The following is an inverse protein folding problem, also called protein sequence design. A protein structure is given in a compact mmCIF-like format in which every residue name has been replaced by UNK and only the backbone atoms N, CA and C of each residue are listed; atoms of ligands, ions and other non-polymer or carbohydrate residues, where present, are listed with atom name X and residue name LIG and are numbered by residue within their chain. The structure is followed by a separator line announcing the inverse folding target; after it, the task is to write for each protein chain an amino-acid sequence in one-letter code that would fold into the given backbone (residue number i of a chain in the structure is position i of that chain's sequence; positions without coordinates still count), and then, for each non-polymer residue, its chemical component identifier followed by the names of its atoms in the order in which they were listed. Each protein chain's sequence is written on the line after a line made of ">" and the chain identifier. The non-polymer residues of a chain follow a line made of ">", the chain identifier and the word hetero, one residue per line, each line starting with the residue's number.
data_IF_184068890193
#
_entry.id   IF_184068890193
#
_cell.length_a   1.000
_cell.length_b   1.000
_cell.length_c   1.000
_cell.angle_alpha   90.00
_cell.angle_beta   90.00
_cell.angle_gamma   90.00
#
_symmetry.space_group_name_H-M   'P 1'
#
loop_
_entity.id
_entity.type
_entity.pdbx_description
1 polymer ?
#
# COMPACT_ATOMS: atom_id res chain seq x y z
N UNK A 1 28.87 -4.63 -19.04
CA UNK A 1 29.97 -5.08 -18.09
C UNK A 1 29.97 -4.38 -16.58
N UNK A 2 30.23 -5.67 -15.60
CA UNK A 2 30.65 -5.14 -14.79
C UNK A 2 29.51 -5.21 -13.59
N UNK A 3 28.75 -5.72 -12.31
CA UNK A 3 28.32 -4.97 -11.50
C UNK A 3 29.26 -4.43 -10.45
N UNK A 4 28.76 -4.00 -9.60
CA UNK A 4 29.24 -3.62 -8.39
C UNK A 4 28.54 -4.02 -7.29
N UNK A 5 28.00 -4.59 -6.42
CA UNK A 5 27.71 -5.44 -5.14
C UNK A 5 28.18 -3.83 -4.01
N UNK A 6 27.18 -3.38 -3.06
CA UNK A 6 27.68 -2.33 -2.04
C UNK A 6 27.11 -3.04 -0.90
N UNK A 7 28.37 -3.37 0.06
CA UNK A 7 27.72 -3.58 1.50
C UNK A 7 27.75 -2.58 2.16
N UNK A 8 27.12 -1.95 3.01
CA UNK A 8 27.01 -0.99 3.54
C UNK A 8 27.26 -1.39 5.39
N UNK A 9 28.01 -1.09 5.50
CA UNK A 9 28.97 -1.44 7.29
C UNK A 9 27.71 -0.46 7.85
N UNK A 10 27.60 -0.31 9.20
CA UNK A 10 27.02 0.56 10.32
C UNK A 10 28.32 1.27 10.72
N UNK A 11 28.40 2.55 11.02
CA UNK A 11 29.04 3.25 11.40
C UNK A 11 28.71 4.58 12.10
N UNK A 12 28.28 5.09 13.08
CA UNK A 12 28.11 6.15 13.86
C UNK A 12 28.28 7.52 13.02
N UNK A 13 27.21 8.43 13.49
CA UNK A 13 27.58 9.59 13.05
C UNK A 13 26.45 10.53 12.70
N UNK A 14 25.54 11.01 13.48
CA UNK A 14 24.60 11.92 13.72
C UNK A 14 24.44 13.27 12.54
N UNK A 15 23.77 13.35 11.75
CA UNK A 15 23.16 14.97 11.19
C UNK A 15 21.94 14.42 10.07
N UNK A 16 20.95 14.47 10.28
CA UNK A 16 19.93 15.12 9.80
C UNK A 16 19.25 14.65 7.83
N UNK A 17 18.18 13.83 8.09
CA UNK A 17 17.78 13.75 6.45
C UNK A 17 17.27 14.98 5.88
N UNK A 18 17.90 15.71 5.12
CA UNK A 18 18.04 16.66 4.06
C UNK A 18 17.31 15.66 2.80
N UNK A 19 15.64 15.89 2.83
CA UNK A 19 14.95 15.22 2.06
C UNK A 19 14.79 16.14 0.70
N UNK A 20 15.62 15.73 -0.03
CA UNK A 20 15.31 17.03 -1.45
C UNK A 20 14.11 16.98 -1.93
N UNK A 21 13.35 17.57 -1.41
CA UNK A 21 12.01 17.76 -2.29
C UNK A 21 12.99 18.87 -3.74
N UNK A 22 12.39 18.62 -5.00
CA UNK A 22 12.21 19.67 -5.69
C UNK A 22 11.86 20.72 -5.72
N UNK A 23 12.77 22.11 -5.74
CA UNK A 23 12.34 23.27 -5.58
C UNK A 23 11.48 23.56 -6.20
N UNK A 24 11.25 23.01 -7.41
CA UNK A 24 10.31 23.77 -7.96
C UNK A 24 8.75 23.55 -8.00
N UNK A 25 8.85 22.89 -6.78
CA UNK A 25 7.15 22.68 -6.03
C UNK A 25 6.43 24.49 -5.57
N UNK A 26 5.90 25.02 -6.28
CA UNK A 26 4.99 26.60 -5.57
C UNK A 26 3.95 25.15 -4.69
N UNK A 27 4.61 24.93 -3.52
CA UNK A 27 3.75 24.49 -2.62
C UNK A 27 2.92 25.70 -1.87
N UNK A 28 1.78 25.74 -2.20
CA UNK A 28 0.70 26.07 -1.79
C UNK A 28 0.62 25.82 0.16
N UNK A 29 1.01 27.10 0.88
CA UNK A 29 0.84 26.89 2.15
C UNK A 29 -0.38 25.92 2.13
N UNK A 30 -0.91 24.68 2.94
CA UNK A 30 -1.49 24.16 3.58
C UNK A 30 -2.06 25.16 5.08
N UNK A 31 -3.07 25.74 4.95
CA UNK A 31 -3.88 27.06 5.49
C UNK A 31 -3.51 26.67 7.08
N UNK A 32 -2.31 26.60 7.14
CA UNK A 32 -1.99 26.52 8.66
C UNK A 32 -1.79 28.14 9.30
N UNK A 33 -3.26 28.43 10.15
CA UNK A 33 -3.28 29.42 10.97
C UNK A 33 -3.06 28.97 12.03
N UNK A 34 -1.56 28.84 12.26
CA UNK A 34 -1.04 28.05 13.54
C UNK A 34 -0.62 27.90 14.88
N UNK A 35 -1.78 27.22 15.03
CA UNK A 35 -2.29 26.26 16.05
C UNK A 35 -2.38 24.93 15.98
N UNK A 36 -3.23 24.33 15.22
CA UNK A 36 -3.27 23.25 14.70
C UNK A 36 -3.00 22.20 14.03
N UNK A 37 -2.67 20.99 13.56
CA UNK A 37 -2.14 20.18 12.97
C UNK A 37 -2.96 19.83 11.79
N UNK A 38 -3.14 19.58 10.45
CA UNK A 38 -3.82 19.31 9.70
C UNK A 38 -4.79 18.70 9.55
N UNK A 39 -5.98 18.71 9.26
CA UNK A 39 -6.81 17.48 9.15
C UNK A 39 -6.71 16.91 7.60
N UNK A 40 -5.99 15.38 8.14
CA UNK A 40 -5.81 14.79 6.61
C UNK A 40 -7.21 13.67 6.45
N UNK A 41 -7.41 13.44 4.87
CA UNK A 41 -8.41 12.04 4.71
C UNK A 41 -7.74 11.45 4.03
N UNK A 42 -7.83 10.18 4.02
CA UNK A 42 -6.93 8.89 3.36
C UNK A 42 -7.89 8.46 2.42
N UNK A 43 -8.18 8.56 0.94
CA UNK A 43 -9.16 7.52 0.29
C UNK A 43 -8.77 6.42 -0.19
N UNK A 44 -9.48 5.38 -0.15
CA UNK A 44 -8.63 4.00 -0.76
C UNK A 44 -10.77 3.13 -1.04
N UNK A 45 -9.92 2.64 -2.03
CA UNK A 45 -11.07 1.28 -2.60
C UNK A 45 -10.93 -0.08 -1.35
N UNK A 46 -10.61 -0.13 -0.70
CA UNK A 46 -10.34 -1.01 0.51
C UNK A 46 -9.72 -1.74 -0.53
N UNK A 47 -8.75 -2.10 -1.31
CA UNK A 47 -7.78 -3.01 -1.84
C UNK A 47 -6.63 -2.89 -1.33
N UNK A 48 -6.05 -3.92 -0.18
CA UNK A 48 -5.15 -3.70 0.54
C UNK A 48 -4.00 -2.91 -0.04
N UNK A 49 -3.42 -3.27 -1.14
CA UNK A 49 -2.47 -2.59 -2.07
C UNK A 49 -2.46 -0.69 -2.27
N UNK A 50 -3.50 -0.46 -2.80
CA UNK A 50 -4.38 0.84 -2.88
C UNK A 50 -4.52 1.50 -1.32
N UNK A 51 -4.68 0.55 -0.16
CA UNK A 51 -4.97 1.08 1.12
C UNK A 51 -3.50 1.70 1.75
N UNK A 52 -2.45 0.20 1.96
CA UNK A 52 -1.11 0.50 2.01
C UNK A 52 -0.40 1.29 1.64
N UNK A 53 -0.38 1.59 0.02
CA UNK A 53 0.12 3.38 -0.63
C UNK A 53 -0.40 4.55 0.43
N UNK A 54 -1.79 4.54 0.13
CA UNK A 54 -2.23 6.05 0.73
C UNK A 54 -2.45 5.81 2.04
N UNK A 55 -2.24 5.55 2.94
CA UNK A 55 -2.29 5.09 4.43
C UNK A 55 -0.39 5.17 4.45
N UNK A 56 0.82 4.72 3.74
CA UNK A 56 2.14 4.93 3.53
C UNK A 56 2.30 6.29 4.01
N UNK A 57 1.56 6.50 2.72
CA UNK A 57 2.14 7.96 2.20
C UNK A 57 1.51 9.37 3.48
N UNK A 58 0.05 8.87 3.82
CA UNK A 58 -0.52 9.49 5.04
C UNK A 58 0.65 9.45 6.48
N UNK A 59 0.53 8.39 6.97
CA UNK A 59 1.92 8.10 8.30
C UNK A 59 3.34 8.50 7.52
N UNK A 60 3.73 9.03 6.36
CA UNK A 60 4.76 9.57 6.45
C UNK A 60 4.77 11.31 6.41
N UNK A 61 3.97 11.71 6.23
CA UNK A 61 3.81 13.30 6.42
C UNK A 61 3.47 13.26 7.91
N UNK A 62 3.20 12.32 8.84
CA UNK A 62 3.08 12.39 10.64
C UNK A 62 1.85 13.72 10.87
N UNK A 63 1.23 13.67 9.90
CA UNK A 63 -0.20 14.55 10.19
C UNK A 63 -1.44 13.50 10.51
N UNK A 64 -2.16 13.92 11.69
CA UNK A 64 -3.18 12.80 12.08
C UNK A 64 -4.13 12.67 10.77
N UNK A 65 -4.55 11.67 10.82
CA UNK A 65 -5.86 11.24 9.55
C UNK A 65 -6.92 10.27 9.89
N UNK A 66 -7.64 10.75 8.68
CA UNK A 66 -9.02 9.60 9.18
C UNK A 66 -8.79 8.84 7.70
N UNK A 67 -9.09 7.56 7.95
CA UNK A 67 -9.01 6.66 7.01
C UNK A 67 -10.65 6.50 6.55
N UNK A 68 -10.95 6.55 5.10
CA UNK A 68 -11.80 6.64 4.56
C UNK A 68 -11.95 5.81 3.68
N UNK A 69 -12.32 4.22 3.94
CA UNK A 69 -12.19 3.80 2.92
C UNK A 69 -13.77 3.49 2.15
N UNK A 70 -13.54 3.19 1.01
CA UNK A 70 -14.65 3.92 -0.03
C UNK A 70 -15.64 2.82 0.14
N UNK A 71 -16.61 2.93 -0.18
CA UNK A 71 -17.74 2.02 -1.04
C UNK A 71 -18.74 3.03 -1.69
N UNK A 72 -18.46 1.78 -3.14
CA UNK A 72 -18.55 3.12 -4.15
C UNK A 72 -20.53 2.10 -3.85
N UNK A 73 -21.18 3.04 -4.84
CA UNK A 73 -22.95 2.67 -4.87
C UNK A 73 -23.10 2.51 -6.97
N UNK A 74 -24.13 1.70 -6.64
CA UNK A 74 -24.82 1.25 -7.96
C UNK A 74 -25.51 2.48 -8.32
N UNK A 75 -26.21 2.70 -9.46
CA UNK A 75 -24.89 2.87 -10.36
C UNK A 75 -23.44 3.08 -11.26
N UNK A 76 -22.61 3.77 -10.22
CA UNK A 76 -21.78 4.19 -10.56
C UNK A 76 -20.39 3.04 -10.01
N UNK A 77 -20.33 2.11 -9.68
CA UNK A 77 -19.97 0.65 -9.89
C UNK A 77 -19.39 0.02 -11.03
N UNK A 78 -20.83 0.61 -11.93
CA UNK A 78 -20.50 0.04 -13.77
C UNK A 78 -19.97 0.74 -13.99
N UNK A 79 -19.89 2.52 -14.12
CA UNK A 79 -19.39 3.22 -14.86
C UNK A 79 -17.79 3.97 -14.56
N UNK A 80 -16.92 3.80 -15.42
CA UNK A 80 -15.80 4.41 -14.98
C UNK A 80 -15.88 5.70 -14.24
N UNK A 81 -14.77 6.26 -13.35
CA UNK A 81 -14.97 7.49 -12.29
C UNK A 81 -14.74 8.62 -13.34
N UNK A 82 -14.45 8.68 -14.52
CA UNK A 82 -14.79 9.73 -15.59
C UNK A 82 -16.49 10.33 -15.96
N UNK A 83 -16.86 9.27 -15.76
CA UNK A 83 -18.63 9.16 -15.83
C UNK A 83 -19.38 9.60 -14.52
N UNK A 84 -18.74 9.53 -13.66
CA UNK A 84 -19.38 10.25 -12.38
C UNK A 84 -19.68 12.30 -12.22
N UNK A 85 -21.11 11.90 -12.92
CA UNK A 85 -21.64 13.30 -12.58
C UNK A 85 -21.82 14.18 -11.64
N UNK A 86 -22.03 12.88 -10.56
CA UNK A 86 -22.53 13.28 -9.48
C UNK A 86 -21.48 12.37 -8.03
N UNK A 87 -19.66 12.98 -8.25
CA UNK A 87 -18.97 12.06 -7.20
C UNK A 87 -19.08 11.90 -5.84
N UNK A 88 -19.73 12.49 -4.94
CA UNK A 88 -20.09 12.89 -3.99
C UNK A 88 -21.43 11.95 -3.29
N UNK A 89 -22.00 11.63 -4.33
CA UNK A 89 -23.51 10.63 -4.12
C UNK A 89 -22.95 9.29 -4.98
N UNK A 90 -21.39 9.07 -5.20
CA UNK A 90 -21.34 7.76 -6.06
C UNK A 90 -20.72 6.95 -5.29
N UNK A 91 -19.86 7.24 -3.95
CA UNK A 91 -19.40 6.51 -2.77
C UNK A 91 -19.60 7.37 -1.29
N UNK A 92 -19.59 6.27 -0.58
CA UNK A 92 -19.53 5.97 1.14
C UNK A 92 -18.38 6.14 1.44
N UNK A 93 -18.12 6.44 2.99
CA UNK A 93 -17.17 6.31 3.29
C UNK A 93 -17.07 5.21 4.21
N UNK A 94 -17.16 4.21 4.77
CA UNK A 94 -17.55 3.39 5.86
C UNK A 94 -19.05 3.89 6.31
N UNK A 95 -19.82 3.39 5.38
CA UNK A 95 -21.14 3.74 5.55
C UNK A 95 -22.15 4.99 5.62
N UNK A 96 -21.17 6.03 5.42
CA UNK A 96 -21.15 7.54 6.23
C UNK A 96 -20.97 8.72 4.73
N UNK A 97 -21.77 9.27 3.98
CA UNK A 97 -21.77 9.93 2.91
C UNK A 97 -20.60 11.20 3.32
N UNK A 98 -19.57 11.31 2.11
CA UNK A 98 -18.54 12.22 2.54
C UNK A 98 -19.40 13.62 2.80
N UNK A 99 -18.71 14.38 4.22
CA UNK A 99 -19.47 15.50 4.50
C UNK A 99 -18.67 16.19 5.38
N UNK A 100 -18.85 17.71 5.20
CA UNK A 100 -17.82 18.42 6.28
C UNK A 100 -17.83 17.80 7.78
N UNK A 101 -16.78 18.32 8.51
CA UNK A 101 -15.61 19.20 8.16
C UNK A 101 -15.04 18.86 7.02
N UNK A 102 -14.64 19.35 5.92
CA UNK A 102 -13.56 18.99 5.19
C UNK A 102 -12.03 19.14 5.23
N UNK A 103 -11.14 18.07 4.46
CA UNK A 103 -10.12 18.21 4.87
C UNK A 103 -9.34 19.21 4.37
N UNK A 104 -8.17 19.23 5.46
CA UNK A 104 -6.87 20.18 4.66
C UNK A 104 -6.22 19.45 3.78
N UNK A 105 -6.11 18.46 3.60
CA UNK A 105 -4.77 17.73 3.36
C UNK A 105 -6.10 16.30 2.83
N UNK A 106 -6.36 15.87 1.67
CA UNK A 106 -6.68 14.61 1.13
C UNK A 106 -5.65 13.87 0.42
N UNK A 107 -5.47 12.77 0.64
CA UNK A 107 -4.27 11.51 -0.03
C UNK A 107 -5.29 10.39 -0.44
N UNK A 108 -5.54 10.43 -2.02
CA UNK A 108 -6.27 9.48 -2.74
C UNK A 108 -5.31 8.40 -3.42
N UNK A 109 -5.97 6.77 -3.60
CA UNK A 109 -4.80 6.41 -4.28
C UNK A 109 -5.54 5.19 -5.01
N UNK A 110 -5.19 5.03 -6.47
CA UNK A 110 -6.10 4.86 -7.28
C UNK A 110 -7.10 5.28 -8.13
N UNK A 111 -7.89 4.47 -9.31
CA UNK A 111 -8.74 5.65 -10.00
C UNK A 111 -10.02 5.74 -9.41
N UNK A 112 -10.55 4.83 -8.69
CA UNK A 112 -11.90 5.38 -7.99
C UNK A 112 -12.03 6.46 -6.97
N UNK A 113 -10.66 6.98 -6.29
CA UNK A 113 -10.36 8.11 -5.59
C UNK A 113 -10.55 9.45 -5.76
N UNK A 114 -10.37 9.17 -7.51
CA UNK A 114 -9.61 10.28 -8.25
C UNK A 114 -10.41 11.64 -7.85
N UNK A 115 -11.95 11.65 -8.67
CA UNK A 115 -13.01 11.93 -8.88
C UNK A 115 -13.52 12.61 -7.34
N UNK A 116 -13.76 11.80 -6.60
CA UNK A 116 -14.04 12.21 -5.19
C UNK A 116 -12.95 13.09 -4.56
N UNK A 117 -11.91 13.37 -4.61
CA UNK A 117 -10.99 13.94 -4.19
C UNK A 117 -11.16 15.01 -4.48
N UNK A 118 -11.28 15.50 -6.05
CA UNK A 118 -11.39 16.61 -6.93
C UNK A 118 -13.25 16.74 -6.55
N UNK A 119 -14.06 16.26 -6.15
CA UNK A 119 -15.41 16.89 -5.52
C UNK A 119 -15.06 17.13 -4.32
N UNK A 120 -14.26 16.43 -3.47
CA UNK A 120 -14.39 17.01 -1.85
C UNK A 120 -13.48 18.11 -2.05
N UNK A 121 -12.04 18.64 -2.93
CA UNK A 121 -11.68 19.67 -3.24
C UNK A 121 -12.75 20.97 -3.60
N UNK A 122 -13.64 20.71 -4.73
CA UNK A 122 -14.43 21.89 -5.28
C UNK A 122 -15.80 22.12 -4.05
N UNK A 123 -15.96 21.39 -3.28
CA UNK A 123 -17.11 21.48 -1.96
C UNK A 123 -16.27 22.12 -1.28
N UNK A 124 -14.93 21.94 -0.86
CA UNK A 124 -14.04 22.91 0.33
C UNK A 124 -13.42 24.27 -0.35
N UNK A 125 -14.45 24.87 -1.54
CA UNK A 125 -14.03 26.32 -2.40
C UNK A 125 -12.28 25.90 -3.02
N UNK A 126 -11.56 24.95 -2.82
CA UNK A 126 -10.39 24.75 -3.30
C UNK A 126 -9.45 24.50 -2.21
N UNK A 127 -10.37 24.51 -0.99
CA UNK A 127 -9.14 24.79 0.28
C UNK A 127 -8.57 23.83 0.69
N UNK A 128 -8.77 22.28 0.18
CA UNK A 128 -7.91 20.76 0.18
C UNK A 128 -6.90 20.76 -0.49
N UNK A 129 -5.55 20.57 -0.12
CA UNK A 129 -4.85 19.88 -0.50
C UNK A 129 -5.24 19.03 -1.21
N UNK A 130 -5.50 18.68 -2.41
CA UNK A 130 -5.27 17.15 -3.45
C UNK A 130 -4.18 16.79 -3.77
N UNK A 131 -3.60 15.46 -3.15
CA UNK A 131 -2.98 14.50 -3.48
C UNK A 131 -3.42 12.90 -3.89
N UNK A 132 -2.68 12.74 -5.03
CA UNK A 132 -3.30 11.28 -5.15
C UNK A 132 -2.04 10.62 -5.82
N UNK A 133 -2.02 9.03 -5.78
CA UNK A 133 -0.85 8.03 -5.57
C UNK A 133 -1.61 7.20 -6.97
N UNK A 134 -0.44 6.81 -7.58
CA UNK A 134 -1.05 6.19 -9.02
C UNK A 134 -1.59 7.30 -10.00
N UNK A 135 -1.06 7.51 -11.47
CA UNK A 135 -1.83 7.80 -12.35
C UNK A 135 -3.45 7.61 -12.57
N UNK A 136 -4.36 9.04 -11.81
CA UNK A 136 -5.63 9.16 -11.94
C UNK A 136 -6.16 8.42 -13.51
N UNK A 137 -5.59 8.57 -14.08
CA UNK A 137 -6.09 8.89 -15.55
C UNK A 137 -7.29 10.22 -16.12
N UNK A 138 -7.61 10.87 -14.74
CA UNK A 138 -8.71 12.18 -15.15
C UNK A 138 -8.02 13.20 -14.09
N UNK A 139 -8.53 14.70 -14.77
CA UNK A 139 -8.33 15.66 -13.73
C UNK A 139 -6.70 15.87 -13.35
N UNK A 140 -5.87 15.24 -14.26
CA UNK A 140 -4.40 15.36 -13.58
C UNK A 140 -3.77 16.45 -12.94
N UNK A 141 -4.33 17.59 -13.71
CA UNK A 141 -3.79 18.99 -13.90
C UNK A 141 -4.88 19.76 -12.45
N UNK A 142 -5.64 19.23 -11.94
CA UNK A 142 -6.06 19.37 -10.92
C UNK A 142 -6.30 18.83 -10.08
N UNK A 143 -4.70 17.87 -9.47
CA UNK A 143 -4.09 17.59 -8.15
C UNK A 143 -3.48 18.44 -7.80
N UNK A 144 -3.23 18.42 -6.73
CA UNK A 144 -1.88 19.79 -6.33
C UNK A 144 -0.70 18.88 -6.34
N UNK A 145 -0.24 17.35 -6.23
CA UNK A 145 0.54 16.69 -6.11
C UNK A 145 -0.17 15.14 -6.30
N UNK A 146 0.67 14.95 -7.54
CA UNK A 146 0.58 13.76 -7.76
C UNK A 146 1.86 12.80 -7.95
N UNK A 147 1.98 11.33 -7.03
CA UNK A 147 2.86 9.90 -6.54
C UNK A 147 2.53 8.95 -7.42
N UNK A 148 3.18 8.83 -9.01
CA UNK A 148 3.13 8.27 -9.86
C UNK A 148 4.27 7.29 -9.73
N UNK A 149 4.23 6.09 -9.86
CA UNK A 149 5.41 4.98 -10.45
C UNK A 149 6.10 4.77 -11.67
N UNK A 150 6.82 4.82 -11.98
CA UNK A 150 8.10 5.19 -13.47
C UNK A 150 7.07 4.50 -14.12
N UNK A 151 6.68 3.23 -14.36
CA UNK A 151 6.11 2.42 -15.19
C UNK A 151 4.38 3.27 -15.77
N UNK A 152 4.36 3.88 -14.82
CA UNK A 152 3.07 4.96 -15.64
C UNK A 152 3.31 6.21 -16.46
N UNK A 153 4.50 6.05 -16.33
CA UNK A 153 5.26 7.08 -17.46
C UNK A 153 4.90 8.82 -17.26
N UNK A 154 3.57 8.75 -16.76
CA UNK A 154 3.41 9.96 -16.53
C UNK A 154 4.38 10.92 -15.82
N UNK A 155 4.68 12.28 -16.12
CA UNK A 155 5.33 13.47 -15.60
C UNK A 155 5.01 15.10 -15.75
N UNK A 156 5.60 15.30 -15.02
CA UNK A 156 5.25 16.93 -14.54
C UNK A 156 5.91 17.99 -13.58
N UNK A 157 5.38 18.70 -13.50
CA UNK A 157 6.06 19.62 -12.11
C UNK A 157 5.38 19.49 -11.03
N UNK A 158 4.20 18.86 -11.12
CA UNK A 158 3.30 18.80 -9.06
C UNK A 158 3.29 16.77 -9.46
N UNK A 159 4.30 16.45 -10.34
CA UNK A 159 4.49 15.06 -10.25
C UNK A 159 6.13 14.34 -9.39
N UNK A 160 5.46 13.42 -8.48
CA UNK A 160 6.71 12.83 -7.43
C UNK A 160 6.77 11.82 -8.65
N UNK A 161 7.94 10.94 -9.06
CA UNK A 161 8.07 9.75 -10.03
C UNK A 161 8.59 8.82 -8.47
N UNK A 162 8.03 7.53 -8.43
CA UNK A 162 8.86 6.82 -7.36
C UNK A 162 9.12 5.06 -8.55
N UNK A 163 9.79 4.11 -7.98
CA UNK A 163 10.35 3.28 -8.20
C UNK A 163 9.53 2.35 -8.40
N UNK A 164 8.86 2.05 -7.63
CA UNK A 164 7.64 1.16 -6.72
C UNK A 164 6.63 1.37 -6.22
N UNK A 165 5.95 1.08 -5.65
CA UNK A 165 4.72 1.35 -4.94
C UNK A 165 5.18 1.51 -3.43
N UNK A 166 4.67 2.86 -3.43
CA UNK A 166 4.23 3.56 -1.94
C UNK A 166 3.99 2.33 -1.12
N UNK A 167 4.72 2.44 0.56
CA UNK A 167 4.25 1.13 1.24
C UNK A 167 4.75 1.67 2.69
N UNK A 168 4.46 0.74 3.45
CA UNK A 168 4.23 1.52 4.98
C UNK A 168 5.24 0.69 5.47
N UNK A 169 6.38 -0.27 4.71
CA UNK A 169 7.32 -0.40 5.62
C UNK A 169 8.50 0.19 5.79
N UNK A 170 8.54 0.39 7.14
CA UNK A 170 9.86 0.84 8.11
C UNK A 170 10.61 0.10 9.32
N UNK A 171 11.78 0.51 9.24
CA UNK A 171 12.92 -0.40 10.38
C UNK A 171 11.79 -0.58 11.85
N UNK A 172 11.42 0.77 12.32
CA UNK A 172 10.45 0.47 13.50
C UNK A 172 9.32 -0.10 13.32
N UNK A 173 8.79 0.18 11.79
CA UNK A 173 7.49 -1.06 11.93
C UNK A 173 7.79 -2.38 11.96
N UNK A 174 8.47 -2.99 11.15
CA UNK A 174 9.18 -4.22 11.42
C UNK A 174 9.70 -4.95 12.56
N UNK A 175 10.47 -3.67 13.60
CA UNK A 175 10.67 -3.83 14.82
C UNK A 175 9.42 -4.41 16.22
N UNK A 176 8.88 -3.30 15.46
CA UNK A 176 7.43 -3.41 16.18
C UNK A 176 6.76 -4.46 16.11
N UNK A 177 6.30 -4.79 14.43
CA UNK A 177 5.80 -6.27 14.50
C UNK A 177 6.18 -7.43 14.74
N UNK A 178 7.84 -7.35 14.90
CA UNK A 178 8.53 -8.66 15.10
C UNK A 178 8.13 -8.97 16.94
N UNK A 179 8.21 -7.93 17.50
CA UNK A 179 8.50 -7.90 18.75
C UNK A 179 6.33 -8.66 18.87
N UNK A 180 5.48 -8.43 18.57
CA UNK A 180 4.25 -8.91 18.59
C UNK A 180 4.44 -10.25 17.87
N UNK A 181 5.50 -11.12 17.56
CA UNK A 181 5.42 -12.53 16.93
C UNK A 181 6.59 -12.71 18.00
N UNK A 182 6.48 -13.23 18.53
CA UNK A 182 8.11 -13.54 19.98
C UNK A 182 8.34 -15.06 19.30
N UNK A 183 7.53 -15.58 19.04
CA UNK A 183 7.60 -17.19 18.32
C UNK A 183 8.37 -17.07 17.13
N UNK A 184 8.67 -16.02 16.42
CA UNK A 184 9.24 -16.03 14.99
C UNK A 184 11.06 -16.44 15.80
N UNK A 185 11.35 -15.82 16.95
CA UNK A 185 12.84 -16.13 17.22
C UNK A 185 12.82 -17.58 17.31
N UNK A 186 12.35 -18.41 17.80
CA UNK A 186 12.38 -19.85 17.70
C UNK A 186 12.30 -20.23 16.65
N UNK A 187 12.36 -20.27 15.38
CA UNK A 187 12.25 -20.75 13.77
C UNK A 187 13.85 -21.45 13.62
N UNK A 188 13.75 -22.22 13.26
CA UNK A 188 15.31 -22.73 12.88
C UNK A 188 16.03 -21.81 11.97
N UNK A 189 16.59 -22.03 11.57
CA UNK A 189 17.72 -20.77 10.55
C UNK A 189 17.88 -21.64 9.23
N UNK A 190 17.82 -20.99 8.29
CA UNK A 190 17.71 -19.98 7.97
C UNK A 190 15.97 -20.11 7.53
N UNK A 191 15.30 -19.14 7.51
CA UNK A 191 13.85 -18.77 7.62
C UNK A 191 13.94 -18.22 6.02
N UNK A 192 12.74 -18.88 5.59
CA UNK A 192 12.47 -18.27 3.74
C UNK A 192 11.14 -18.17 4.33
N UNK A 193 11.33 -16.83 4.05
CA UNK A 193 9.81 -16.06 4.11
C UNK A 193 9.39 -16.06 2.49
N UNK A 194 8.04 -16.31 2.30
CA UNK A 194 7.24 -16.78 0.64
C UNK A 194 5.97 -15.72 1.00
N UNK A 195 6.14 -15.00 0.19
CA UNK A 195 4.65 -14.18 -0.23
C UNK A 195 3.90 -14.67 -1.46
N UNK A 196 2.87 -15.09 -1.26
CA UNK A 196 2.13 -15.98 -2.22
C UNK A 196 1.14 -14.97 -2.62
N UNK A 197 1.08 -14.41 -4.32
CA UNK A 197 -0.47 -14.11 -4.50
C UNK A 197 -1.60 -15.36 -4.82
N UNK A 198 -2.09 -14.47 -5.98
CA UNK A 198 -3.10 -15.18 -6.57
C UNK A 198 -3.02 -14.67 -8.16
N UNK A 199 -3.90 -15.55 -9.17
CA UNK A 199 -4.02 -14.84 -10.47
C UNK A 199 -4.63 -13.74 -10.39
N UNK A 200 -4.02 -12.62 -11.36
CA UNK A 200 -4.18 -11.42 -11.70
C UNK A 200 -4.46 -11.54 -13.29
N UNK A 201 -4.69 -10.34 -14.03
CA UNK A 201 -4.51 -10.24 -15.40
C UNK A 201 -3.40 -10.46 -15.81
N UNK A 202 -2.06 -10.15 -15.92
CA UNK A 202 -0.64 -10.36 -15.84
C UNK A 202 -0.13 -11.94 -15.73
N UNK A 203 -0.15 -11.95 -14.55
CA UNK A 203 -0.27 -13.48 -14.29
C UNK A 203 -0.78 -14.77 -13.80
N UNK A 204 -1.29 -15.85 -14.37
CA UNK A 204 -1.71 -17.13 -14.02
C UNK A 204 -1.31 -17.70 -12.98
N UNK A 205 -1.69 -17.37 -11.41
CA UNK A 205 -1.11 -18.25 -10.65
C UNK A 205 -2.50 -19.83 -10.75
N UNK A 206 -2.24 -20.66 -11.23
CA UNK A 206 -2.98 -21.97 -10.99
C UNK A 206 -2.72 -23.03 -9.87
N UNK A 207 -3.49 -23.49 -9.79
CA UNK A 207 -3.35 -24.57 -8.66
C UNK A 207 -1.75 -25.59 -8.71
N UNK A 208 -1.80 -26.00 -10.23
CA UNK A 208 -0.56 -26.84 -10.29
C UNK A 208 0.98 -26.16 -10.21
N UNK A 209 0.68 -24.98 -10.46
CA UNK A 209 2.06 -23.86 -10.35
C UNK A 209 2.09 -23.74 -9.23
N UNK A 210 1.33 -23.34 -8.13
CA UNK A 210 0.96 -23.38 -6.48
C UNK A 210 1.65 -24.47 -5.65
N UNK A 211 1.31 -25.49 -6.43
CA UNK A 211 1.81 -27.27 -6.02
C UNK A 211 3.41 -26.95 -6.17
N UNK A 212 3.94 -27.02 -7.35
CA UNK A 212 4.96 -26.57 -7.80
C UNK A 212 6.17 -25.53 -6.93
N UNK A 213 5.14 -24.56 -6.25
CA UNK A 213 6.18 -23.67 -5.27
C UNK A 213 5.82 -24.36 -4.04
N UNK A 214 5.26 -24.91 -3.46
CA UNK A 214 5.28 -25.62 -2.72
C UNK A 214 6.51 -26.66 -2.58
N UNK A 215 6.31 -27.52 -3.25
CA UNK A 215 7.27 -28.40 -3.36
C UNK A 215 8.66 -28.32 -3.60
N UNK A 216 8.94 -26.90 -4.42
CA UNK A 216 10.08 -25.92 -4.46
C UNK A 216 10.59 -25.54 -2.59
N UNK A 217 9.63 -24.79 -1.81
CA UNK A 217 9.91 -24.64 -0.74
C UNK A 217 9.83 -25.71 0.02
N UNK A 218 9.27 -27.27 0.01
CA UNK A 218 9.26 -28.10 0.81
C UNK A 218 11.25 -28.54 0.13
N UNK A 219 11.85 -28.87 -1.14
CA UNK A 219 12.54 -29.29 -1.25
C UNK A 219 13.70 -28.44 -0.38
N UNK A 220 13.60 -27.28 -0.48
CA UNK A 220 14.22 -26.30 0.47
C UNK A 220 14.57 -26.51 1.82
N UNK A 221 13.25 -26.59 2.61
CA UNK A 221 13.39 -26.76 4.06
C UNK A 221 14.47 -27.99 4.71
N UNK A 222 13.95 -29.54 3.28
CA UNK A 222 14.04 -30.73 3.18
C UNK A 222 15.76 -30.71 2.77
N UNK A 223 16.49 -29.98 2.13
CA UNK A 223 18.38 -30.25 1.83
C UNK A 223 18.63 -28.92 2.76
N UNK A 224 18.49 -28.16 2.98
CA UNK A 224 19.24 -26.77 3.68
C UNK A 224 18.71 -26.75 5.45
N UNK A 225 17.61 -27.13 5.71
CA UNK A 225 16.92 -26.86 7.18
C UNK A 225 16.59 -26.15 7.11
N UNK A 226 16.30 -25.03 8.37
CA UNK A 226 15.71 -24.01 8.71
C UNK A 226 14.05 -24.23 8.74
N UNK A 227 13.41 -23.38 8.31
CA UNK A 227 11.85 -22.98 8.53
C UNK A 227 11.54 -21.77 7.49
N UNK A 228 10.10 -21.89 6.99
CA UNK A 228 9.73 -21.29 5.30
C UNK A 228 8.12 -20.97 6.72
N UNK A 229 7.81 -19.52 6.31
CA UNK A 229 6.77 -18.38 6.45
C UNK A 229 5.96 -17.94 5.39
N UNK A 230 5.11 -18.12 5.09
CA UNK A 230 4.18 -18.59 3.77
C UNK A 230 2.75 -17.64 4.74
N UNK A 231 2.47 -16.48 3.08
CA UNK A 231 1.94 -15.46 3.60
C UNK A 231 0.80 -15.36 2.19
N UNK A 232 -0.05 -16.06 1.62
CA UNK A 232 -1.00 -16.28 0.94
C UNK A 232 -1.70 -15.00 0.84
N UNK A 233 -1.84 -15.05 -0.05
CA UNK A 233 -3.50 -13.42 -0.52
C UNK A 233 -4.39 -13.80 -0.35
N UNK A 234 -5.14 -12.82 -0.41
CA UNK A 234 -6.68 -12.75 -0.45
C UNK A 234 -7.06 -13.73 -2.01
N UNK A 235 -6.39 -13.57 -2.70
CA UNK A 235 -6.75 -14.14 -4.21
C UNK A 235 -5.65 -16.07 -4.59
N UNK A 236 -5.29 -16.00 -3.33
CA UNK A 236 -4.52 -17.52 -3.35
C UNK A 236 -5.71 -18.29 -3.12
N UNK A 237 -6.96 -18.08 -2.61
CA UNK A 237 -8.35 -18.87 -2.32
C UNK A 237 -7.96 -19.88 -1.47
N UNK A 238 -9.20 -20.48 -1.38
CA UNK A 238 -9.17 -21.79 -0.12
C UNK A 238 -8.54 -23.36 -0.92
N UNK A 239 -8.51 -23.40 -1.86
CA UNK A 239 -8.04 -24.60 -2.71
C UNK A 239 -6.00 -24.59 -2.80
N UNK A 240 -5.97 -23.06 -2.36
CA UNK A 240 -4.32 -22.94 -2.88
C UNK A 240 -3.67 -23.14 -1.64
N UNK A 241 -4.57 -22.80 -0.24
CA UNK A 241 -4.54 -22.76 0.86
C UNK A 241 -4.26 -24.37 1.10
N UNK A 242 -5.21 -25.09 0.79
CA UNK A 242 -5.62 -26.28 1.07
C UNK A 242 -4.01 -27.35 0.29
N UNK A 243 -3.85 -26.99 -0.74
CA UNK A 243 -2.03 -27.20 -1.31
C UNK A 243 -1.22 -26.95 -0.62
N UNK A 244 -0.67 -25.35 -0.42
CA UNK A 244 0.12 -25.46 0.55
C UNK A 244 0.51 -26.07 2.05
N UNK A 245 -0.73 -26.07 2.63
CA UNK A 245 -1.26 -27.08 3.70
C UNK A 245 -0.70 -28.49 3.66
N UNK A 246 -1.37 -29.21 2.58
CA UNK A 246 -0.88 -30.14 2.51
C UNK A 246 0.81 -30.96 2.22
N UNK A 247 1.22 -29.89 1.40
CA UNK A 247 2.68 -30.01 0.72
C UNK A 247 3.73 -29.51 1.92
N UNK A 248 3.37 -28.71 3.00
CA UNK A 248 4.17 -28.17 3.92
C UNK A 248 3.63 -29.10 5.48
N UNK A 249 2.31 -29.76 5.93
CA UNK A 249 2.14 -30.03 6.80
C UNK A 249 3.35 -30.67 7.75
N UNK A 250 4.25 -31.60 6.81
CA UNK A 250 5.13 -32.46 7.89
C UNK A 250 6.84 -31.60 7.92
N UNK A 251 6.56 -30.53 7.91
CA UNK A 251 7.97 -29.16 7.64
C UNK A 251 7.88 -28.12 8.69
N UNK A 252 9.02 -28.01 9.08
CA UNK A 252 8.92 -26.48 9.83
C UNK A 252 8.57 -25.67 9.19
N UNK A 253 7.32 -25.33 8.54
CA UNK A 253 6.89 -24.23 8.10
C UNK A 253 5.55 -23.67 8.54
N UNK A 254 5.15 -22.19 8.62
CA UNK A 254 3.97 -22.20 9.20
C UNK A 254 3.52 -21.33 8.09
N UNK A 255 2.44 -21.12 7.97
CA UNK A 255 1.12 -20.51 6.41
C UNK A 255 0.05 -19.98 7.13
N UNK A 256 0.01 -18.32 6.79
CA UNK A 256 -0.91 -17.49 7.38
C UNK A 256 -2.24 -17.66 6.37
N UNK A 257 -3.25 -18.48 7.19
CA UNK A 257 -4.57 -18.57 6.30
C UNK A 257 -5.60 -17.85 6.08
N UNK A 258 -4.87 -16.23 6.43
CA UNK A 258 -6.30 -15.07 6.72
C UNK A 258 -6.66 -15.14 7.81
N UNK A 259 -6.62 -16.07 8.78
CA UNK A 259 -7.49 -15.69 10.11
C UNK A 259 -6.59 -14.77 11.37
N UNK A 260 -7.12 -14.05 11.96
CA UNK A 260 -6.74 -13.90 13.61
C UNK A 260 -5.46 -12.45 12.72
N UNK A 261 -4.71 -11.93 13.48
CA UNK A 261 -3.62 -10.70 12.94
C UNK A 261 -2.69 -11.02 11.83
N UNK A 262 -2.54 -9.81 10.58
CA UNK A 262 -1.90 -10.08 9.76
C UNK A 262 -0.21 -10.30 10.12
N UNK A 263 0.42 -11.64 10.03
CA UNK A 263 2.01 -11.49 10.32
C UNK A 263 3.07 -11.12 9.07
N UNK A 264 2.12 -10.08 7.92
CA UNK A 264 3.38 -10.01 6.99
C UNK A 264 4.48 -8.83 7.16
N UNK A 265 4.24 -7.95 8.06
CA UNK A 265 5.31 -7.28 8.52
C UNK A 265 5.92 -7.70 9.41
N UNK A 266 5.89 -8.63 10.21
CA UNK A 266 6.80 -9.89 11.12
C UNK A 266 7.16 -10.38 10.33
N UNK A 267 7.18 -11.26 8.93
CA UNK A 267 7.72 -12.05 8.42
C UNK A 267 8.41 -11.43 7.32
N UNK A 268 8.89 -10.03 7.18
CA UNK A 268 9.92 -9.33 6.20
C UNK A 268 10.85 -9.19 7.65
#
# INVERSE_FOLDING_TARGET
>A
MSAQFCCVRIGSGCRSPMVFVNERMICRPIGATRAALPVTWVLHDGKAGMASQALGLAEATGFPFIEKRLEIRHPWKCLPPRLWFLPLAAARASGTPLSPPWPDLLIGCGRNTAMLALAVRRANNGRTVAAQIQDPGVGRDEFDLLVVPEHDGLRGPRVIVTRGAVHRVTASRLAAERARFPDLAALQRPILSVLIGGANRAYGLTLRKLGEIADAIAGVIRTQGGSALVTPSRRTGAAGIAILRDRLQNLPAAIWEGRGENPYFAYL
#
